data_IF_591791884799
#
_entry.id   IF_591791884799
#
_cell.length_a   1.000
_cell.length_b   1.000
_cell.length_c   1.000
_cell.angle_alpha   90.00
_cell.angle_beta   90.00
_cell.angle_gamma   90.00
#
_symmetry.space_group_name_H-M   'P 1'
#
loop_
_entity.id
_entity.type
_entity.pdbx_description
1 polymer ?
#
# COMPACT_ATOMS: atom_id res chain seq x y z
N UNK A 1 71.09 -64.13 4.55
CA UNK A 1 72.81 -62.56 4.41
C UNK A 1 72.20 -61.83 2.82
N UNK A 2 71.99 -61.02 2.90
CA UNK A 2 72.00 -59.98 1.61
C UNK A 2 71.40 -60.44 0.57
N UNK A 3 70.44 -59.37 0.19
CA UNK A 3 70.68 -58.05 -0.07
C UNK A 3 69.17 -57.76 -0.59
N UNK A 4 68.96 -56.47 -0.66
CA UNK A 4 67.73 -55.67 -1.05
C UNK A 4 67.47 -55.04 -2.52
N UNK A 5 66.68 -54.84 -3.04
CA UNK A 5 66.11 -54.01 -4.14
C UNK A 5 64.38 -54.32 -3.48
N UNK A 6 63.92 -52.68 -3.32
CA UNK A 6 63.62 -51.67 -4.28
C UNK A 6 63.08 -51.64 -5.32
N UNK A 7 62.03 -50.88 -5.89
CA UNK A 7 60.99 -49.98 -5.31
C UNK A 7 59.85 -49.91 -5.66
N UNK A 8 58.53 -49.66 -5.23
CA UNK A 8 57.45 -49.46 -5.30
C UNK A 8 56.91 -48.43 -6.58
N UNK A 9 56.23 -48.83 -7.38
CA UNK A 9 55.47 -47.78 -8.49
C UNK A 9 54.12 -47.73 -7.88
N UNK A 10 54.17 -46.47 -7.85
CA UNK A 10 53.19 -45.48 -7.66
C UNK A 10 52.85 -44.32 -8.26
N UNK A 11 52.62 -44.57 -9.44
CA UNK A 11 51.07 -44.20 -9.68
C UNK A 11 50.33 -42.83 -9.61
N UNK A 12 50.17 -41.67 -10.32
CA UNK A 12 48.63 -40.86 -10.24
C UNK A 12 48.71 -40.24 -9.21
N UNK A 13 49.04 -38.72 -9.16
CA UNK A 13 48.55 -37.83 -8.09
C UNK A 13 47.44 -36.61 -8.96
N UNK A 14 46.61 -37.32 -9.27
CA UNK A 14 45.36 -36.52 -9.36
C UNK A 14 45.06 -35.91 -8.22
N UNK A 15 45.84 -34.58 -8.33
CA UNK A 15 44.90 -33.15 -7.19
C UNK A 15 43.98 -32.81 -7.87
N UNK A 16 42.40 -33.12 -7.96
CA UNK A 16 41.78 -32.23 -8.70
C UNK A 16 41.35 -31.05 -7.33
N UNK A 17 41.69 -29.99 -7.77
CA UNK A 17 41.34 -28.58 -6.85
C UNK A 17 39.79 -28.27 -7.06
N UNK A 18 38.42 -29.34 -6.19
CA UNK A 18 37.17 -28.57 -6.39
C UNK A 18 37.35 -27.64 -5.23
N UNK A 19 37.73 -26.61 -6.00
CA UNK A 19 37.06 -25.32 -5.10
C UNK A 19 35.61 -25.43 -5.19
N UNK A 20 35.27 -25.34 -3.96
CA UNK A 20 34.17 -25.63 -3.61
C UNK A 20 33.19 -24.30 -3.50
N UNK A 21 32.56 -23.68 -4.43
CA UNK A 21 32.14 -22.80 -5.00
C UNK A 21 30.57 -22.77 -4.39
N UNK A 22 30.74 -22.65 -3.14
CA UNK A 22 29.50 -22.56 -2.42
C UNK A 22 29.08 -21.38 -2.82
N UNK A 23 28.30 -21.25 -3.53
CA UNK A 23 27.03 -20.08 -4.11
C UNK A 23 25.84 -20.16 -2.59
N UNK A 24 26.55 -19.41 -1.65
CA UNK A 24 25.61 -18.73 -1.18
C UNK A 24 24.32 -18.04 -1.98
N UNK A 25 23.05 -19.23 -1.96
CA UNK A 25 21.97 -19.08 -2.75
C UNK A 25 20.99 -18.43 -1.27
N UNK A 26 21.36 -16.64 -1.30
CA UNK A 26 20.35 -16.03 -0.34
C UNK A 26 19.22 -16.49 -1.51
N UNK A 27 18.55 -16.92 -0.66
CA UNK A 27 17.39 -17.58 -1.16
C UNK A 27 16.28 -16.02 -1.04
N UNK A 28 16.04 -15.15 -2.14
CA UNK A 28 15.48 -14.65 -1.97
C UNK A 28 14.10 -14.57 -1.41
N UNK A 29 14.02 -14.40 0.52
CA UNK A 29 12.92 -14.37 0.76
C UNK A 29 11.56 -13.85 0.14
N UNK A 30 10.99 -14.46 -0.53
CA UNK A 30 10.15 -13.36 -1.71
C UNK A 30 9.17 -13.50 -0.46
N UNK A 31 8.85 -12.09 0.13
CA UNK A 31 7.82 -11.92 0.66
C UNK A 31 6.01 -11.92 -0.08
N UNK A 32 5.62 -13.18 0.13
CA UNK A 32 4.21 -13.60 0.13
C UNK A 32 3.60 -12.79 0.45
N UNK A 33 3.13 -12.14 -0.10
CA UNK A 33 2.00 -10.84 0.39
C UNK A 33 0.57 -10.74 -0.72
N UNK A 34 -0.39 -10.86 -0.04
CA UNK A 34 -1.89 -11.15 -0.66
C UNK A 34 -2.48 -9.93 -0.81
N UNK A 35 -3.13 -9.56 -1.46
CA UNK A 35 -3.74 -8.58 -1.93
C UNK A 35 -5.73 -8.88 -1.92
N UNK A 36 -6.31 -7.81 -1.55
CA UNK A 36 -7.83 -7.80 -0.64
C UNK A 36 -8.26 -6.36 -1.59
N UNK A 37 -9.43 -6.61 -2.65
CA UNK A 37 -9.76 -5.42 -3.02
C UNK A 37 -11.31 -5.07 -2.03
N UNK A 38 -11.09 -3.74 -2.31
CA UNK A 38 -12.76 -3.44 -1.73
C UNK A 38 -13.27 -2.22 -2.60
N UNK A 39 -14.29 -2.72 -3.12
CA UNK A 39 -15.59 -1.87 -4.22
C UNK A 39 -15.32 -0.33 -3.38
N UNK A 40 -15.67 0.56 -4.15
CA UNK A 40 -15.46 2.07 -3.63
C UNK A 40 -16.73 2.58 -3.97
N UNK A 41 -17.00 1.87 -5.22
CA UNK A 41 -18.72 2.51 -6.04
C UNK A 41 -19.58 2.52 -4.69
N UNK A 42 -20.61 3.81 -5.30
CA UNK A 42 -21.84 3.52 -4.38
C UNK A 42 -22.47 2.53 -3.65
N UNK A 43 -22.67 2.15 -4.53
CA UNK A 43 -23.93 0.86 -4.71
C UNK A 43 -23.30 -0.72 -3.91
N UNK A 44 -21.89 -0.05 -3.87
CA UNK A 44 -21.24 -1.54 -2.88
C UNK A 44 -20.88 -1.56 -1.78
N UNK A 45 -21.18 0.12 -1.16
CA UNK A 45 -20.99 0.83 0.09
C UNK A 45 -22.61 0.72 0.46
N UNK A 46 -22.49 1.49 1.66
CA UNK A 46 -23.57 0.88 3.10
C UNK A 46 -23.59 2.41 3.54
N UNK A 47 -24.89 2.70 4.02
CA UNK A 47 -24.46 4.17 4.90
C UNK A 47 -23.81 3.78 6.60
N UNK A 48 -23.10 4.64 6.63
CA UNK A 48 -22.69 4.54 7.78
C UNK A 48 -23.51 4.36 9.19
N UNK A 49 -23.10 3.76 10.41
CA UNK A 49 -23.86 3.67 11.60
C UNK A 49 -24.03 5.00 12.23
N UNK A 50 -25.30 5.15 12.97
CA UNK A 50 -25.38 6.72 13.23
C UNK A 50 -24.87 7.47 13.78
N UNK A 51 -23.59 7.05 14.94
CA UNK A 51 -22.68 7.63 15.34
C UNK A 51 -21.83 7.96 14.70
N UNK A 52 -21.06 7.24 13.74
CA UNK A 52 -20.23 7.54 12.24
C UNK A 52 -21.08 8.36 11.96
N UNK A 53 -21.81 8.57 10.76
CA UNK A 53 -22.61 9.37 10.26
C UNK A 53 -22.97 10.96 10.83
N UNK A 54 -23.37 10.83 12.00
CA UNK A 54 -23.22 12.09 12.81
C UNK A 54 -21.87 13.17 12.84
N UNK A 55 -20.81 12.24 13.28
CA UNK A 55 -19.61 13.22 12.80
C UNK A 55 -19.15 13.59 11.84
N UNK A 56 -19.67 12.92 10.45
CA UNK A 56 -19.27 13.80 9.27
C UNK A 56 -20.55 14.32 8.96
N UNK A 57 -21.66 14.46 8.95
CA UNK A 57 -22.68 15.41 9.16
C UNK A 57 -22.78 16.65 9.68
N UNK A 58 -21.54 16.81 10.87
CA UNK A 58 -21.86 17.64 11.57
C UNK A 58 -20.63 18.65 11.61
N UNK A 59 -19.53 18.04 9.92
CA UNK A 59 -18.71 18.71 9.57
C UNK A 59 -19.05 19.09 8.03
N UNK A 60 -20.50 19.13 8.14
CA UNK A 60 -21.13 19.22 6.00
C UNK A 60 -20.33 18.26 5.32
N UNK A 61 -20.47 17.11 5.64
CA UNK A 61 -19.61 15.89 4.88
C UNK A 61 -20.39 14.93 4.86
N UNK A 62 -20.46 14.04 2.99
CA UNK A 62 -20.84 12.85 3.08
C UNK A 62 -19.79 11.54 3.24
N UNK A 63 -20.33 10.77 3.80
CA UNK A 63 -19.59 9.39 3.93
C UNK A 63 -20.47 8.24 3.38
N UNK A 64 -19.82 7.42 2.87
CA UNK A 64 -19.82 5.97 3.08
C UNK A 64 -19.44 4.95 3.52
N UNK A 65 -19.70 4.02 3.93
CA UNK A 65 -18.97 2.73 4.35
C UNK A 65 -18.58 1.45 3.80
N UNK A 66 -17.75 1.28 3.04
CA UNK A 66 -17.01 0.23 2.16
C UNK A 66 -16.63 -0.91 2.86
N UNK A 67 -17.38 -1.79 2.60
CA UNK A 67 -17.23 -3.01 2.97
C UNK A 67 -15.80 -4.00 3.10
N UNK A 68 -14.76 -3.68 4.22
CA UNK A 68 -13.78 -4.72 3.92
C UNK A 68 -14.22 -6.34 4.17
N UNK A 69 -14.39 -7.12 3.20
CA UNK A 69 -14.53 -8.58 3.68
C UNK A 69 -13.57 -9.49 3.86
N UNK A 70 -12.62 -9.11 3.86
CA UNK A 70 -11.42 -9.70 4.15
C UNK A 70 -10.98 -10.23 5.58
N UNK A 71 -10.90 -11.61 5.72
CA UNK A 71 -10.76 -11.84 6.83
C UNK A 71 -8.57 -11.77 7.42
N UNK A 72 -9.06 -10.40 7.00
CA UNK A 72 -7.70 -9.92 7.34
C UNK A 72 -7.44 -9.41 8.67
N UNK A 73 -6.24 -10.21 9.16
CA UNK A 73 -6.34 -9.39 10.62
C UNK A 73 -5.43 -8.29 10.86
N UNK A 74 -6.27 -7.68 11.62
CA UNK A 74 -5.83 -6.13 12.02
C UNK A 74 -6.18 -5.17 10.72
N UNK A 75 -7.00 -5.55 9.64
CA UNK A 75 -7.28 -5.04 8.86
C UNK A 75 -8.34 -3.48 9.55
N UNK A 76 -8.71 -2.10 8.95
CA UNK A 76 -9.49 -1.31 9.18
C UNK A 76 -10.67 -2.01 9.54
N UNK A 77 -11.30 -1.69 10.33
CA UNK A 77 -12.56 -1.92 11.07
C UNK A 77 -13.51 -1.53 10.33
N UNK A 78 -13.49 -0.53 9.80
CA UNK A 78 -14.01 0.22 8.84
C UNK A 78 -13.01 0.88 7.68
N UNK A 79 -14.10 1.20 6.67
CA UNK A 79 -13.27 1.97 5.29
C UNK A 79 -13.93 2.80 4.63
N UNK A 80 -14.14 4.29 5.12
CA UNK A 80 -15.16 5.57 4.31
C UNK A 80 -14.55 5.80 3.51
N UNK A 81 -15.49 5.87 2.15
CA UNK A 81 -15.21 7.16 1.15
C UNK A 81 -16.31 8.34 1.93
N UNK A 82 -14.96 9.16 1.99
CA UNK A 82 -15.77 10.99 2.40
C UNK A 82 -15.68 11.93 1.38
N UNK A 83 -16.73 12.51 1.20
CA UNK A 83 -16.49 13.86 0.06
C UNK A 83 -17.37 14.96 1.02
N UNK A 84 -16.56 16.12 0.24
CA UNK A 84 -17.22 17.37 0.06
C UNK A 84 -17.92 17.62 -0.72
N UNK A 85 -18.19 18.67 -0.97
CA UNK A 85 -18.76 19.46 -2.63
C UNK A 85 -17.65 18.95 -3.75
N UNK A 86 -16.38 19.39 -3.33
CA UNK A 86 -16.14 19.15 -4.65
C UNK A 86 -14.72 18.32 -4.13
N UNK A 87 -14.22 17.85 -3.38
CA UNK A 87 -13.22 16.55 -3.25
C UNK A 87 -13.81 15.20 -2.46
N UNK A 88 -13.02 14.33 -2.86
CA UNK A 88 -13.33 13.19 -2.13
C UNK A 88 -12.46 12.25 -1.39
N UNK A 89 -12.30 11.70 -0.55
CA UNK A 89 -10.66 10.95 -0.12
C UNK A 89 -11.04 10.05 0.61
N UNK A 90 -10.31 8.68 1.42
CA UNK A 90 -10.85 7.76 2.16
C UNK A 90 -10.33 7.38 3.40
N UNK A 91 -11.34 7.96 4.36
CA UNK A 91 -11.12 7.71 6.13
C UNK A 91 -11.28 6.08 6.55
N UNK A 92 -10.31 5.66 7.23
CA UNK A 92 -10.16 4.15 7.74
C UNK A 92 -10.68 4.55 9.27
N UNK A 93 -10.99 3.42 10.15
CA UNK A 93 -10.93 3.10 11.17
C UNK A 93 -10.16 2.32 11.43
N UNK A 94 -8.95 2.03 12.18
CA UNK A 94 -7.99 0.99 12.61
C UNK A 94 -8.36 1.17 14.47
N UNK A 95 -8.38 -0.19 15.29
CA UNK A 95 -8.61 -0.08 16.50
C UNK A 95 -10.16 1.04 16.86
N UNK A 96 -9.57 2.05 17.69
CA UNK A 96 -10.64 3.10 18.47
C UNK A 96 -10.33 4.67 17.75
N UNK A 97 -9.72 4.64 16.40
CA UNK A 97 -9.14 5.38 15.95
C UNK A 97 -9.79 5.84 14.24
N UNK A 98 -10.65 6.83 13.68
CA UNK A 98 -10.61 7.32 13.03
C UNK A 98 -8.77 7.72 12.01
N UNK A 99 -8.62 6.92 11.09
CA UNK A 99 -7.31 7.77 9.87
C UNK A 99 -8.11 8.41 9.04
N UNK A 100 -7.72 9.39 8.90
CA UNK A 100 -8.12 10.29 7.46
C UNK A 100 -6.56 10.75 6.67
N UNK A 101 -7.21 10.09 5.34
CA UNK A 101 -5.99 10.82 3.88
C UNK A 101 -6.66 12.43 3.65
N UNK A 102 -7.13 13.06 4.14
CA UNK A 102 -7.63 14.60 4.15
C UNK A 102 -7.01 15.46 3.49
N UNK A 103 -6.24 15.35 4.74
CA UNK A 103 -4.70 16.47 4.60
C UNK A 103 -3.61 15.82 2.79
N UNK A 104 -3.65 14.82 2.77
CA UNK A 104 -2.89 14.26 1.68
C UNK A 104 -3.33 14.41 0.70
N UNK A 105 -4.47 14.06 0.59
CA UNK A 105 -5.24 13.93 -1.06
C UNK A 105 -5.44 15.60 -1.36
N UNK A 106 -5.74 16.52 -0.44
CA UNK A 106 -6.60 17.46 -0.36
C UNK A 106 -5.82 19.00 -0.30
N UNK A 107 -4.89 19.21 0.76
CA UNK A 107 -4.41 20.31 1.06
C UNK A 107 -2.78 19.85 1.01
N UNK A 108 -2.15 19.03 0.90
CA UNK A 108 -0.79 18.60 0.89
C UNK A 108 0.08 18.78 -0.49
N UNK A 109 0.73 20.13 -0.33
CA UNK A 109 0.60 20.97 -1.91
C UNK A 109 1.52 19.50 -2.84
N UNK A 110 2.59 19.00 -2.42
CA UNK A 110 3.49 18.06 -2.83
C UNK A 110 2.78 16.90 -3.47
N UNK A 111 1.58 16.50 -2.98
CA UNK A 111 0.54 15.56 -3.58
C UNK A 111 -0.12 16.66 -4.55
N UNK A 112 0.09 17.42 -5.08
CA UNK A 112 -1.33 18.16 -5.91
C UNK A 112 -0.88 17.41 -7.26
N UNK A 113 -1.32 16.58 -8.01
CA UNK A 113 -1.38 16.47 -9.38
C UNK A 113 -2.26 17.10 -10.38
N UNK A 114 -3.08 17.72 -9.52
CA UNK A 114 -4.37 18.03 -10.43
C UNK A 114 -5.50 18.62 -9.98
N UNK A 115 -6.46 19.61 -10.37
CA UNK A 115 -7.71 20.21 -10.00
C UNK A 115 -8.73 18.94 -8.81
N UNK A 116 -9.63 19.70 -8.04
CA UNK A 116 -10.82 18.81 -7.62
C UNK A 116 -10.17 17.18 -7.21
N UNK A 117 -9.29 16.84 -6.89
CA UNK A 117 -8.96 15.13 -6.36
C UNK A 117 -10.15 14.79 -5.63
N UNK A 118 -10.27 13.52 -6.39
CA UNK A 118 -11.55 12.91 -6.09
C UNK A 118 -10.98 11.14 -6.32
N UNK A 119 -11.99 10.28 -5.32
CA UNK A 119 -11.43 9.02 -5.22
C UNK A 119 -12.38 8.18 -6.18
N UNK A 120 -11.60 7.75 -7.14
CA UNK A 120 -12.13 7.01 -8.13
C UNK A 120 -12.89 5.80 -8.00
N UNK A 121 -13.73 5.55 -8.96
CA UNK A 121 -14.58 4.02 -8.82
C UNK A 121 -13.63 2.93 -9.12
N UNK A 122 -12.02 3.04 -8.87
CA UNK A 122 -11.35 1.96 -8.92
C UNK A 122 -11.17 1.22 -7.36
N UNK A 123 -11.39 -0.02 -7.34
CA UNK A 123 -10.95 -0.48 -5.89
C UNK A 123 -10.21 -0.25 -5.10
N UNK A 124 -10.36 -0.18 -3.41
CA UNK A 124 -8.83 0.25 -2.96
C UNK A 124 -8.74 -1.30 -3.00
N UNK A 125 -7.18 -1.58 -2.66
CA UNK A 125 -6.30 -2.62 -2.37
C UNK A 125 -5.87 -2.88 -0.93
N UNK A 126 -6.08 -3.65 -0.23
CA UNK A 126 -5.61 -4.03 0.90
C UNK A 126 -4.63 -5.07 0.71
N UNK A 127 -3.16 -4.81 0.88
CA UNK A 127 -2.28 -5.86 1.45
C UNK A 127 -1.85 -6.01 2.48
N UNK A 128 -1.77 -7.25 2.66
CA UNK A 128 -1.50 -8.53 3.96
C UNK A 128 0.03 -9.06 3.67
N UNK A 129 0.25 -9.19 4.65
CA UNK A 129 1.46 -10.08 4.92
C UNK A 129 1.29 -12.06 5.21
N UNK A 130 2.09 -12.71 4.84
CA UNK A 130 1.75 -14.02 5.02
C UNK A 130 0.88 -14.35 6.40
N UNK A 131 0.66 -13.88 7.50
CA UNK A 131 -0.18 -13.72 8.44
C UNK A 131 -1.86 -13.56 8.64
N UNK A 132 -1.42 -12.96 7.15
CA UNK A 132 -2.98 -12.26 6.94
C UNK A 132 -3.13 -11.32 7.57
N UNK A 133 -2.08 -10.32 7.77
CA UNK A 133 -2.04 -9.14 8.61
C UNK A 133 -1.77 -7.39 7.65
N UNK A 134 -2.81 -6.87 7.98
CA UNK A 134 -2.73 -6.00 7.17
C UNK A 134 -1.56 -5.16 7.06
N UNK A 135 -0.92 -4.63 6.10
CA UNK A 135 0.15 -4.24 5.74
C UNK A 135 0.36 -2.63 5.34
N UNK A 136 -1.23 -2.21 4.44
CA UNK A 136 -1.17 -1.44 4.20
C UNK A 136 -2.93 -1.08 3.40
N UNK A 137 -2.59 -0.18 2.58
CA UNK A 137 -3.60 0.76 2.03
C UNK A 137 -3.20 1.00 0.51
N UNK A 138 -3.78 1.06 -0.88
CA UNK A 138 -3.86 1.64 -1.89
C UNK A 138 -4.68 2.16 -2.70
N UNK A 139 -5.10 3.21 -2.94
CA UNK A 139 -6.52 3.74 -3.73
C UNK A 139 -5.66 4.63 -4.95
N UNK A 140 -6.92 4.58 -6.09
CA UNK A 140 -6.66 5.34 -6.84
C UNK A 140 -7.27 6.78 -6.38
N UNK A 141 -6.20 8.09 -6.62
CA UNK A 141 -7.59 9.42 -6.61
C UNK A 141 -7.14 9.88 -7.99
N UNK A 142 -8.57 10.30 -8.94
CA UNK A 142 -8.89 11.31 -10.20
C UNK A 142 -8.51 12.40 -10.04
N UNK A 143 -7.46 13.35 -10.76
CA UNK A 143 -7.67 15.07 -10.80
C UNK A 143 -7.97 15.74 -12.05
N UNK A 144 -8.37 16.43 -12.34
CA UNK A 144 -8.73 17.67 -13.32
C UNK A 144 -7.05 18.01 -13.81
N UNK A 145 -6.52 17.28 -15.25
CA UNK A 145 -5.31 18.24 -15.34
C UNK A 145 -5.32 19.37 -15.83
N UNK A 146 -3.93 19.70 -15.16
CA UNK A 146 -3.76 21.38 -14.81
C UNK A 146 -2.93 21.60 -16.36
N UNK A 147 -4.06 21.66 -17.17
CA UNK A 147 -4.04 22.22 -18.56
C UNK A 147 -4.07 23.65 -18.64
N UNK A 148 -2.52 24.78 -18.89
CA UNK A 148 -3.30 26.02 -19.04
C UNK A 148 -3.19 26.38 -20.35
N UNK A 149 -2.77 25.56 -21.65
CA UNK A 149 -2.49 25.69 -22.34
C UNK A 149 -3.55 25.41 -23.49
N UNK A 150 -4.36 23.93 -23.34
CA UNK A 150 -5.16 23.46 -24.25
C UNK A 150 -6.66 24.30 -24.23
N UNK A 151 -7.32 24.40 -25.44
CA UNK A 151 -8.52 25.10 -25.44
C UNK A 151 -9.46 24.90 -24.76
N UNK A 152 -9.66 23.75 -23.91
CA UNK A 152 -10.21 22.94 -23.27
C UNK A 152 -9.45 22.86 -21.73
N UNK A 153 -9.38 23.90 -21.11
CA UNK A 153 -8.82 24.01 -19.88
C UNK A 153 -9.55 22.56 -19.19
N UNK A 154 -8.59 21.76 -18.27
CA UNK A 154 -9.00 20.25 -17.57
C UNK A 154 -10.18 19.48 -18.70
N UNK A 155 -10.25 19.39 -19.71
CA UNK A 155 -10.83 18.76 -20.83
C UNK A 155 -10.51 16.27 -20.66
N UNK A 156 -9.19 16.44 -19.57
CA UNK A 156 -8.53 15.50 -19.45
C UNK A 156 -8.30 15.18 -17.97
N UNK A 157 -8.26 13.99 -17.98
CA UNK A 157 -8.30 13.80 -16.26
C UNK A 157 -7.16 13.09 -16.33
N UNK A 158 -6.63 13.09 -14.97
CA UNK A 158 -4.48 12.29 -14.75
C UNK A 158 -5.34 11.72 -13.13
N UNK A 159 -4.58 10.34 -13.10
CA UNK A 159 -4.70 9.96 -11.93
C UNK A 159 -3.54 9.17 -11.18
N UNK A 160 -3.89 9.14 -9.80
CA UNK A 160 -2.56 8.43 -9.55
C UNK A 160 -2.59 7.50 -7.84
N UNK A 161 -1.99 7.02 -7.75
CA UNK A 161 -2.33 5.95 -6.20
C UNK A 161 -1.80 6.25 -4.95
N UNK A 162 -2.38 6.34 -3.86
CA UNK A 162 -1.54 6.70 -2.96
C UNK A 162 -1.32 5.60 -1.89
N UNK A 163 -0.78 5.45 -1.66
CA UNK A 163 -0.15 4.27 -0.76
C UNK A 163 -0.28 4.80 0.50
N UNK A 164 -0.81 3.90 1.59
CA UNK A 164 -0.86 3.85 3.27
C UNK A 164 0.14 2.56 3.48
N UNK A 165 0.92 2.85 4.19
CA UNK A 165 1.73 1.34 5.14
C UNK A 165 1.09 1.78 6.41
N UNK A 166 0.75 0.74 7.25
CA UNK A 166 0.25 0.25 8.35
C UNK A 166 1.62 0.05 9.15
N UNK A 167 1.32 1.02 10.45
CA UNK A 167 2.11 0.66 10.94
C UNK A 167 1.90 0.04 12.61
N UNK A 168 2.14 -0.79 14.12
CA UNK A 168 1.86 -0.79 14.80
C UNK A 168 0.14 -0.50 15.68
N UNK A 169 0.50 0.70 15.47
CA UNK A 169 -0.78 1.99 15.98
C UNK A 169 -0.85 3.23 15.22
N UNK A 170 -0.27 2.98 14.15
CA UNK A 170 -0.12 4.24 13.36
C UNK A 170 -0.34 4.26 11.80
N UNK A 171 -0.21 4.94 10.77
CA UNK A 171 -0.87 4.95 9.43
C UNK A 171 0.40 6.00 8.85
N UNK A 172 0.63 5.12 8.16
CA UNK A 172 2.06 6.29 7.49
C UNK A 172 1.53 6.70 5.79
N UNK A 173 1.66 7.83 5.25
CA UNK A 173 1.51 7.62 3.79
C UNK A 173 3.02 7.95 3.72
N UNK A 174 2.98 6.84 2.33
CA UNK A 174 4.45 6.47 1.78
C UNK A 174 4.62 7.17 0.40
N UNK A 175 3.62 7.81 0.00
CA UNK A 175 3.79 8.27 -1.39
C UNK A 175 2.92 8.07 -2.38
N UNK A 176 3.10 8.85 -3.73
CA UNK A 176 2.29 8.40 -4.90
C UNK A 176 2.52 7.35 -5.85
N UNK A 177 2.35 6.82 -6.33
CA UNK A 177 2.13 5.92 -7.49
C UNK A 177 1.60 6.04 -8.78
N UNK A 178 2.18 5.93 -10.06
CA UNK A 178 1.24 5.72 -11.54
C UNK A 178 0.71 4.94 -11.69
N UNK A 179 1.12 3.69 -11.04
CA UNK A 179 0.83 2.53 -11.40
C UNK A 179 1.02 1.35 -10.33
N UNK A 180 0.02 0.10 -10.15
CA UNK A 180 -0.05 -1.04 -9.38
C UNK A 180 1.49 -1.48 -8.76
N UNK A 181 2.33 -1.58 -9.96
CA UNK A 181 3.37 -2.30 -9.32
C UNK A 181 3.94 -1.29 -8.64
N UNK A 182 4.02 0.10 -8.73
CA UNK A 182 4.98 1.14 -8.44
C UNK A 182 4.63 1.17 -6.56
N UNK A 183 3.14 1.10 -6.77
CA UNK A 183 2.07 1.08 -5.58
C UNK A 183 2.81 -0.08 -4.49
N UNK A 184 2.52 -1.40 -4.92
CA UNK A 184 2.91 -2.30 -4.32
C UNK A 184 4.36 -2.35 -3.59
N UNK A 185 5.33 -1.88 -4.55
CA UNK A 185 6.92 -1.44 -4.52
C UNK A 185 6.86 -1.02 -3.45
N UNK A 186 6.43 0.27 -3.42
CA UNK A 186 6.24 1.32 -1.97
C UNK A 186 5.88 0.80 -0.79
N UNK A 187 4.86 -0.27 -0.51
CA UNK A 187 4.42 -0.45 0.04
C UNK A 187 5.88 -2.26 0.85
N UNK A 188 5.79 -2.69 -0.08
CA UNK A 188 6.28 -3.88 -0.28
C UNK A 188 8.21 -3.95 0.63
N UNK A 189 8.61 -2.79 -0.01
CA UNK A 189 9.66 -2.13 0.15
C UNK A 189 10.31 -1.78 1.81
N UNK A 190 9.35 -1.96 2.30
CA UNK A 190 9.37 -0.73 3.51
C UNK A 190 9.46 0.57 3.68
N UNK A 191 9.22 1.03 2.80
CA UNK A 191 9.22 2.40 2.19
C UNK A 191 9.56 3.46 3.66
N UNK A 192 10.29 4.17 3.71
CA UNK A 192 10.17 5.47 4.62
C UNK A 192 9.01 5.51 4.97
N UNK A 193 8.34 6.00 5.90
CA UNK A 193 7.36 6.82 6.75
C UNK A 193 7.54 8.29 6.12
N UNK A 194 6.52 8.89 5.31
CA UNK A 194 6.99 10.42 4.68
C UNK A 194 6.19 11.15 5.77
N UNK A 195 4.94 10.98 5.81
CA UNK A 195 3.94 11.30 7.06
C UNK A 195 3.14 10.51 8.00
N UNK A 196 3.12 11.01 8.92
CA UNK A 196 1.36 10.20 10.01
C UNK A 196 0.72 10.86 9.51
N UNK A 197 -0.84 9.59 9.09
CA UNK A 197 -1.91 10.15 8.67
C UNK A 197 -2.47 10.86 10.20
N UNK A 198 -3.34 12.44 10.03
CA UNK A 198 -4.43 12.44 11.50
C UNK A 198 -5.35 11.15 11.65
N UNK A 199 -5.05 11.09 12.94
CA UNK A 199 -6.04 10.43 13.81
C UNK A 199 -7.00 10.64 14.97
N UNK A 200 -7.72 10.79 14.94
CA UNK A 200 -9.11 11.17 16.16
C UNK A 200 -9.93 10.39 16.24
N UNK A 201 -9.99 10.29 17.93
CA UNK A 201 -10.53 8.78 18.55
C UNK A 201 -12.56 8.62 17.76
N UNK A 202 -12.86 7.87 17.29
CA UNK A 202 -14.57 7.74 17.49
C UNK A 202 -14.82 7.80 18.93
N UNK A 203 -15.26 8.49 18.81
CA UNK A 203 -16.19 9.27 20.50
C UNK A 203 -17.89 8.63 20.03
#
# INVERSE_FOLDING_TARGET
MRLLRTAETALSMQVTIFVGLLLVSMGAVCKDTQSYYVPLQAESCRVPSEPVRHRYVSRDLGAVECRVWAKVQSAPSGLYMVSSNEHSWIDFVLSDKVWSSEDEVVYERENQFGNFPNVSNAPAEIRTDRAGVAIGLIFRVTAQAVDYQSLNPGASNVSRLFVFGFRKQSVCFLGLARDNIAARKLLDSGAICRRLLKAERLR
#
